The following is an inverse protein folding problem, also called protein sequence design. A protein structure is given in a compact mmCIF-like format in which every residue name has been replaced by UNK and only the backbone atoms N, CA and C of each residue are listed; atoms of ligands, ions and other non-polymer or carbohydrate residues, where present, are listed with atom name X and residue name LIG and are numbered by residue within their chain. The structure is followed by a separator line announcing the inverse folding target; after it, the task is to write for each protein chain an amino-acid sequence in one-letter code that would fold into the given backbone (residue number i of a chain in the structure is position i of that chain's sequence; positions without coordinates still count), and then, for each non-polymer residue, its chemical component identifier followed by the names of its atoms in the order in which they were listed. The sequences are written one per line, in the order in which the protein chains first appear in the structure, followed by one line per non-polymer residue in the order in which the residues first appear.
data_IF_318642469195
#
_entry.id   IF_318642469195
#
_cell.length_a   1.000
_cell.length_b   1.000
_cell.length_c   1.000
_cell.angle_alpha   90.00
_cell.angle_beta   90.00
_cell.angle_gamma   90.00
#
_symmetry.space_group_name_H-M   'P 1'
#
loop_
_entity.id
_entity.type
_entity.pdbx_description
1 polymer ?
#
# COMPACT_ATOMS: atom_id res chain seq x y z
N UNK A 1 -63.31 -35.62 22.55
CA UNK A 1 -62.85 -34.92 23.48
C UNK A 1 -61.47 -35.60 24.37
N UNK A 2 -60.87 -34.99 24.84
CA UNK A 2 -59.63 -34.99 25.10
C UNK A 2 -58.24 -35.41 24.23
N UNK A 3 -57.56 -35.14 24.38
CA UNK A 3 -55.75 -35.19 24.01
C UNK A 3 -55.34 -36.43 23.68
N UNK A 4 -54.37 -36.22 23.17
CA UNK A 4 -52.52 -36.35 24.11
C UNK A 4 -51.72 -36.40 22.40
N UNK A 5 -50.69 -35.21 22.43
CA UNK A 5 -49.22 -34.98 22.42
C UNK A 5 -48.72 -36.16 20.97
N UNK A 6 -48.19 -35.24 19.35
CA UNK A 6 -46.80 -34.55 19.85
C UNK A 6 -45.64 -35.53 20.08
N UNK A 7 -45.00 -35.88 19.01
CA UNK A 7 -43.73 -36.06 19.24
C UNK A 7 -42.92 -36.63 17.74
N UNK A 8 -42.43 -35.10 17.58
CA UNK A 8 -41.54 -35.02 16.70
C UNK A 8 -40.26 -35.37 16.67
N UNK A 9 -39.73 -36.11 16.93
CA UNK A 9 -38.04 -36.35 17.20
C UNK A 9 -37.33 -35.30 16.04
N UNK A 10 -37.00 -34.11 16.36
CA UNK A 10 -36.29 -33.50 15.30
C UNK A 10 -34.46 -34.10 15.04
N UNK A 11 -34.25 -34.66 14.16
CA UNK A 11 -32.83 -34.97 14.20
C UNK A 11 -32.25 -33.41 14.20
N UNK A 12 -31.60 -32.72 15.15
CA UNK A 12 -30.50 -31.52 15.12
C UNK A 12 -29.81 -32.23 14.62
N UNK A 13 -29.30 -32.73 13.40
CA UNK A 13 -27.61 -32.14 12.78
C UNK A 13 -27.50 -30.73 13.40
N UNK A 14 -26.53 -30.68 14.58
CA UNK A 14 -26.07 -29.92 14.66
C UNK A 14 -24.45 -29.63 14.10
N UNK A 15 -24.56 -29.28 12.52
CA UNK A 15 -23.69 -28.38 12.02
C UNK A 15 -22.87 -27.29 12.70
N UNK A 16 -22.23 -27.88 13.98
CA UNK A 16 -21.24 -27.46 14.19
C UNK A 16 -20.39 -26.37 13.23
N UNK A 17 -20.64 -25.19 12.87
CA UNK A 17 -19.83 -23.96 12.05
C UNK A 17 -18.36 -24.27 13.33
N UNK A 18 -18.09 -24.83 13.36
CA UNK A 18 -16.22 -24.52 13.84
C UNK A 18 -15.53 -23.53 12.75
N UNK A 19 -15.73 -22.47 12.56
CA UNK A 19 -15.18 -21.00 12.12
C UNK A 19 -13.59 -21.08 13.30
N UNK A 20 -13.01 -22.46 12.33
CA UNK A 20 -11.61 -21.98 12.21
C UNK A 20 -11.31 -20.63 11.14
N UNK A 21 -11.04 -19.58 11.77
CA UNK A 21 -10.60 -18.41 11.00
C UNK A 21 -9.20 -18.66 9.71
N UNK A 22 -9.63 -19.93 9.08
CA UNK A 22 -8.89 -20.15 7.96
C UNK A 22 -8.12 -18.61 7.58
N UNK A 23 -6.73 -18.39 7.61
CA UNK A 23 -6.00 -17.72 7.19
C UNK A 23 -6.21 -17.63 5.88
N UNK A 24 -6.10 -16.79 5.39
CA UNK A 24 -6.49 -16.13 3.66
C UNK A 24 -5.26 -16.52 3.13
N UNK A 25 -5.49 -17.13 1.93
CA UNK A 25 -4.15 -18.08 1.29
C UNK A 25 -3.29 -16.44 1.02
N UNK A 26 -2.11 -17.44 1.62
CA UNK A 26 -0.96 -16.48 1.73
C UNK A 26 -0.51 -15.33 2.81
N UNK A 27 -1.36 -15.06 3.77
CA UNK A 27 -1.27 -14.47 4.76
C UNK A 27 -0.69 -14.82 5.75
N UNK A 28 -0.37 -16.43 6.21
CA UNK A 28 0.74 -16.91 6.54
C UNK A 28 2.15 -16.45 6.26
N UNK A 29 2.78 -16.44 4.56
CA UNK A 29 3.75 -16.26 4.47
C UNK A 29 4.01 -14.40 4.96
N UNK A 30 3.24 -13.65 4.45
CA UNK A 30 3.52 -12.32 4.77
C UNK A 30 3.59 -11.97 6.28
N UNK A 31 2.73 -12.34 7.12
CA UNK A 31 3.49 -12.12 8.53
C UNK A 31 4.49 -12.89 8.90
N UNK A 32 4.82 -13.90 8.43
CA UNK A 32 6.34 -14.65 8.10
C UNK A 32 7.42 -13.44 7.53
N UNK A 33 7.09 -12.75 6.69
CA UNK A 33 7.68 -11.91 6.45
C UNK A 33 8.01 -10.43 7.05
N UNK A 34 6.58 -10.04 7.24
CA UNK A 34 6.52 -9.00 8.50
C UNK A 34 7.49 -8.96 9.24
N UNK A 35 7.37 -10.39 9.89
CA UNK A 35 8.17 -10.55 11.25
C UNK A 35 9.75 -10.71 10.69
N UNK A 36 10.28 -10.77 10.32
CA UNK A 36 11.55 -10.67 9.40
C UNK A 36 11.99 -9.23 9.39
N UNK A 37 11.14 -8.43 8.22
CA UNK A 37 11.62 -7.12 8.18
C UNK A 37 11.19 -6.19 9.48
N UNK A 38 10.72 -6.98 10.54
CA UNK A 38 10.92 -5.75 12.11
C UNK A 38 12.35 -5.72 12.65
N UNK A 39 12.88 -6.49 12.48
CA UNK A 39 14.16 -7.03 13.12
C UNK A 39 15.08 -6.23 11.95
N UNK A 40 15.14 -6.78 10.41
CA UNK A 40 15.94 -6.30 9.35
C UNK A 40 15.86 -5.17 9.09
N UNK A 41 14.80 -3.92 9.57
CA UNK A 41 14.98 -2.56 9.20
C UNK A 41 15.41 -1.82 10.56
N UNK A 42 15.72 -2.03 10.86
CA UNK A 42 17.01 -1.55 12.14
C UNK A 42 18.20 -2.21 11.80
N UNK A 43 18.56 -3.55 11.25
CA UNK A 43 19.74 -3.72 10.89
C UNK A 43 20.90 -2.61 9.65
N UNK A 44 19.96 -2.62 8.56
CA UNK A 44 19.33 -1.67 7.57
C UNK A 44 19.87 -0.11 8.04
N UNK A 45 19.36 -0.49 8.84
CA UNK A 45 19.78 1.58 8.85
C UNK A 45 20.82 1.50 10.04
N UNK A 46 21.91 0.55 10.56
CA UNK A 46 23.30 -0.07 11.57
C UNK A 46 23.98 0.17 10.35
N UNK A 47 23.82 -0.53 9.17
CA UNK A 47 24.44 -1.03 8.29
C UNK A 47 24.85 0.01 7.34
N UNK A 48 23.41 0.98 7.10
CA UNK A 48 23.73 2.24 6.16
C UNK A 48 24.95 3.19 6.98
N UNK A 49 24.91 3.10 8.26
CA UNK A 49 25.92 4.59 8.94
C UNK A 49 27.16 3.40 9.17
N UNK A 50 27.17 2.36 9.87
CA UNK A 50 28.36 1.63 9.91
C UNK A 50 28.88 0.51 9.00
N UNK A 51 28.62 0.80 7.67
CA UNK A 51 29.02 -0.36 7.13
C UNK A 51 30.41 -0.83 6.86
N UNK A 52 30.53 -2.48 7.51
CA UNK A 52 32.05 -3.15 7.58
C UNK A 52 32.35 -3.77 6.73
N UNK A 53 32.21 -3.39 5.48
CA UNK A 53 32.10 -3.89 3.81
C UNK A 53 31.37 -5.19 3.45
N UNK A 54 31.68 -5.63 2.39
CA UNK A 54 30.52 -6.85 1.64
C UNK A 54 30.69 -8.27 2.48
N UNK A 55 31.90 -8.42 2.61
CA UNK A 55 32.16 -9.79 3.35
C UNK A 55 32.11 -9.92 4.99
N UNK A 56 31.74 -8.58 5.66
CA UNK A 56 31.58 -8.52 6.77
C UNK A 56 30.12 -9.67 7.33
N UNK A 57 30.85 -10.54 8.67
CA UNK A 57 29.25 -11.51 9.35
C UNK A 57 28.04 -10.60 9.02
N UNK A 58 27.76 -9.32 9.53
CA UNK A 58 26.71 -8.66 9.77
C UNK A 58 25.99 -8.39 8.71
N UNK A 59 26.52 -7.83 7.24
CA UNK A 59 26.54 -8.18 6.22
C UNK A 59 26.31 -8.75 5.29
N UNK A 60 26.44 -9.90 5.47
CA UNK A 60 26.04 -11.48 4.80
C UNK A 60 24.82 -11.70 5.16
N UNK A 61 24.44 -11.63 6.77
CA UNK A 61 23.43 -11.80 7.57
C UNK A 61 21.77 -11.06 7.14
N UNK A 62 22.46 -9.59 7.15
CA UNK A 62 21.56 -9.15 6.51
C UNK A 62 20.74 -9.05 5.15
N UNK A 63 22.03 -9.69 4.18
CA UNK A 63 22.04 -9.86 3.16
C UNK A 63 20.58 -11.25 2.60
N UNK A 64 21.11 -12.21 3.67
CA UNK A 64 20.01 -13.68 3.89
C UNK A 64 19.04 -13.60 3.85
N UNK A 65 18.54 -12.39 5.23
CA UNK A 65 17.20 -11.67 5.69
C UNK A 65 16.42 -11.23 4.55
N UNK A 66 17.44 -10.31 3.77
CA UNK A 66 16.89 -9.51 2.73
C UNK A 66 15.95 -10.76 1.62
N UNK A 67 17.09 -11.71 1.33
CA UNK A 67 16.52 -12.99 0.34
C UNK A 67 15.57 -13.31 1.03
N UNK A 68 15.22 -14.13 2.25
CA UNK A 68 14.18 -14.99 2.77
C UNK A 68 12.60 -13.86 2.86
N UNK A 69 12.79 -12.61 3.01
CA UNK A 69 11.62 -11.55 3.39
C UNK A 69 11.52 -11.88 2.26
N UNK A 70 12.03 -11.38 0.68
CA UNK A 70 11.42 -11.25 -0.58
C UNK A 70 11.01 -12.73 -1.27
N UNK A 71 11.69 -13.65 -0.79
CA UNK A 71 11.09 -15.01 -1.17
C UNK A 71 9.50 -15.34 -0.56
N UNK A 72 9.39 -14.69 1.09
CA UNK A 72 8.18 -15.07 1.62
C UNK A 72 7.33 -14.08 1.19
N UNK A 73 7.21 -12.94 0.58
CA UNK A 73 6.86 -12.27 -0.15
C UNK A 73 5.86 -12.63 -1.67
N UNK A 74 7.02 -12.83 -2.86
CA UNK A 74 6.62 -13.34 -3.42
C UNK A 74 6.05 -14.75 -3.19
N UNK A 75 6.32 -15.73 -2.57
CA UNK A 75 5.27 -16.56 -2.16
C UNK A 75 3.93 -16.10 -1.82
N UNK A 76 3.62 -15.60 -0.97
CA UNK A 76 2.47 -14.87 -0.29
C UNK A 76 1.48 -14.36 -1.99
N UNK A 77 2.51 -13.51 -2.39
CA UNK A 77 1.72 -13.11 -3.56
C UNK A 77 1.53 -14.01 -4.30
N UNK A 78 2.27 -14.83 -4.92
CA UNK A 78 1.46 -15.54 -5.88
C UNK A 78 0.74 -16.24 -5.81
N UNK A 79 0.26 -16.71 -4.16
CA UNK A 79 -1.05 -17.36 -3.80
C UNK A 79 -2.39 -16.67 -3.44
N UNK A 80 -2.12 -15.10 -4.18
CA UNK A 80 -3.38 -13.83 -4.08
C UNK A 80 -3.13 -13.07 -3.05
N UNK A 81 -2.53 -13.39 -2.19
CA UNK A 81 -2.47 -12.49 -0.77
C UNK A 81 -2.48 -10.77 -1.32
N UNK A 82 -3.44 -9.91 -1.19
CA UNK A 82 -3.40 -8.52 -1.55
C UNK A 82 -2.57 -7.87 -1.10
N UNK A 83 -2.10 -7.35 -0.09
CA UNK A 83 -1.07 -6.82 1.09
C UNK A 83 0.87 -7.09 0.43
N UNK A 84 0.31 -8.87 0.08
CA UNK A 84 1.93 -9.42 -0.26
C UNK A 84 2.19 -8.52 -1.85
N UNK A 85 1.06 -8.87 -2.46
CA UNK A 85 0.93 -8.05 -4.23
C UNK A 85 1.38 -6.79 -3.86
N UNK A 86 0.70 -6.07 -3.22
CA UNK A 86 1.12 -4.67 -3.27
C UNK A 86 2.46 -4.56 -2.59
N UNK A 87 3.15 -5.21 -1.73
CA UNK A 87 4.62 -4.90 -1.08
C UNK A 87 5.56 -5.28 -1.93
N UNK A 88 5.35 -6.24 -2.63
CA UNK A 88 6.35 -7.36 -3.91
C UNK A 88 5.65 -6.13 -5.08
N UNK A 89 4.90 -4.99 -5.40
CA UNK A 89 4.77 -4.60 -6.18
C UNK A 89 5.65 -3.27 -6.18
N UNK A 90 5.39 -2.42 -4.91
CA UNK A 90 6.10 -1.11 -4.22
C UNK A 90 8.08 -1.60 -4.11
N UNK A 91 7.83 -2.52 -3.83
CA UNK A 91 9.57 -3.22 -3.50
C UNK A 91 10.03 -2.72 -5.07
N UNK A 92 9.41 -3.45 -6.01
CA UNK A 92 10.28 -3.67 -7.66
C UNK A 92 10.21 -1.97 -7.99
N UNK A 93 9.11 -1.78 -7.46
CA UNK A 93 8.77 -0.05 -7.91
C UNK A 93 9.56 1.11 -7.20
N UNK A 94 10.42 0.96 -6.60
CA UNK A 94 11.04 1.79 -5.35
C UNK A 94 12.58 1.30 -5.80
N UNK A 95 13.18 0.03 -7.18
CA UNK A 95 13.84 0.45 -7.54
C UNK A 95 14.16 0.76 -9.03
N UNK A 96 15.13 1.97 -8.91
CA UNK A 96 15.23 3.04 -9.89
C UNK A 96 15.46 2.66 -11.08
N UNK A 97 16.45 1.45 -11.03
CA UNK A 97 17.37 1.11 -12.41
C UNK A 97 16.47 0.19 -13.04
N UNK A 98 15.31 -0.45 -11.94
CA UNK A 98 14.70 -2.21 -12.54
C UNK A 98 12.94 -1.78 -12.72
N UNK A 99 12.63 -0.56 -12.47
CA UNK A 99 11.58 0.02 -12.14
C UNK A 99 10.49 0.31 -13.61
N UNK A 100 11.42 0.66 -14.57
CA UNK A 100 11.31 1.06 -16.09
C UNK A 100 10.45 -0.70 -16.81
N UNK A 101 11.48 -1.70 -16.68
CA UNK A 101 11.55 -2.51 -17.26
C UNK A 101 10.32 -3.14 -16.46
N UNK A 102 10.83 -3.15 -15.16
CA UNK A 102 9.56 -4.13 -14.54
C UNK A 102 8.00 -3.48 -14.56
N UNK A 103 7.47 -2.16 -15.24
CA UNK A 103 6.46 -1.32 -14.69
C UNK A 103 5.12 -2.24 -15.27
N UNK A 104 5.41 -3.05 -16.50
CA UNK A 104 4.16 -3.95 -16.68
C UNK A 104 3.73 -5.06 -15.36
N UNK A 105 4.82 -5.67 -15.00
CA UNK A 105 4.26 -6.75 -13.85
C UNK A 105 3.89 -5.68 -12.76
N UNK A 106 4.49 -4.76 -12.27
CA UNK A 106 4.34 -3.73 -10.79
C UNK A 106 3.00 -3.57 -11.27
N UNK A 107 2.26 -2.70 -12.44
CA UNK A 107 1.06 -2.25 -12.73
C UNK A 107 0.40 -3.82 -13.06
N UNK A 108 0.47 -5.20 -13.18
CA UNK A 108 -0.26 -6.12 -12.83
C UNK A 108 -0.50 -6.64 -11.39
N UNK A 109 0.78 -6.33 -10.41
CA UNK A 109 0.36 -6.71 -9.07
C UNK A 109 -0.76 -5.72 -8.69
N UNK A 110 -0.62 -4.38 -8.75
CA UNK A 110 -1.42 -3.25 -7.79
C UNK A 110 -2.82 -3.34 -8.50
N UNK A 111 -3.05 -3.71 -10.01
CA UNK A 111 -4.42 -4.54 -10.40
C UNK A 111 -5.00 -5.11 -9.40
N UNK A 112 -4.56 -6.42 -9.49
CA UNK A 112 -4.95 -7.40 -9.08
C UNK A 112 -4.98 -7.21 -7.52
N UNK A 113 -4.42 -6.92 -6.80
CA UNK A 113 -4.37 -6.16 -5.36
C UNK A 113 -5.15 -5.41 -5.05
N UNK A 114 -5.90 -4.10 -6.62
CA UNK A 114 -6.81 -2.97 -6.30
C UNK A 114 -8.21 -3.94 -6.50
N UNK A 115 -8.24 -5.00 -6.96
CA UNK A 115 -9.66 -5.58 -7.40
C UNK A 115 -9.79 -6.21 -6.45
N UNK A 116 -8.83 -6.58 -5.48
CA UNK A 116 -9.07 -7.27 -3.89
C UNK A 116 -9.40 -6.58 -3.19
N UNK A 117 -9.91 -5.13 -3.39
CA UNK A 117 -10.32 -4.17 -2.47
C UNK A 117 -9.20 -3.64 -1.53
N UNK A 118 -7.95 -3.83 -1.67
CA UNK A 118 -6.84 -2.94 -0.93
C UNK A 118 -6.47 -1.41 -1.30
N UNK A 119 -6.77 -0.40 -0.21
CA UNK A 119 -7.32 0.72 -0.49
C UNK A 119 -5.53 0.93 -0.96
N UNK A 120 -4.52 1.09 -0.41
CA UNK A 120 -3.02 1.00 -0.93
C UNK A 120 -2.87 0.85 -2.19
N UNK A 121 -3.44 -0.27 -2.73
CA UNK A 121 -3.04 -0.68 -4.11
C UNK A 121 -4.31 0.16 -5.16
N UNK A 122 -5.27 0.77 -5.01
CA UNK A 122 -6.08 1.46 -5.67
C UNK A 122 -5.26 2.67 -5.65
N UNK A 123 -5.01 3.27 -4.79
CA UNK A 123 -3.86 4.53 -4.84
C UNK A 123 -2.65 4.40 -5.58
N UNK A 124 -1.69 3.58 -5.33
CA UNK A 124 -0.37 3.06 -5.90
C UNK A 124 -0.69 2.93 -7.60
N UNK A 125 -1.65 2.40 -7.55
CA UNK A 125 -2.25 2.54 -9.15
C UNK A 125 -2.72 3.10 -10.13
N UNK A 126 -2.82 4.15 -9.65
CA UNK A 126 -3.81 5.40 -9.73
C UNK A 126 -1.92 5.90 -10.00
N UNK A 127 -1.25 6.15 -9.01
CA UNK A 127 -0.18 7.35 -9.31
C UNK A 127 0.90 6.52 -9.52
N UNK A 128 1.02 4.88 -9.91
CA UNK A 128 2.38 4.41 -10.64
C UNK A 128 2.02 4.21 -12.35
N UNK A 129 1.08 3.77 -12.33
CA UNK A 129 0.43 2.82 -13.47
C UNK A 129 -0.49 3.89 -14.68
N UNK A 130 -0.92 5.11 -14.35
CA UNK A 130 -1.70 6.18 -14.79
C UNK A 130 -0.38 6.71 -16.07
N UNK A 131 -0.89 6.65 -17.55
CA UNK A 131 0.38 7.07 -18.08
C UNK A 131 0.06 8.85 -17.73
N UNK A 132 -0.26 9.32 -17.07
CA UNK A 132 -0.45 11.08 -16.40
C UNK A 132 0.19 10.96 -15.19
N UNK A 133 1.46 11.47 -15.61
CA UNK A 133 2.40 11.80 -14.81
C UNK A 133 2.11 13.09 -14.69
N UNK A 134 1.02 13.98 -14.34
CA UNK A 134 0.25 15.21 -13.98
C UNK A 134 -0.77 15.26 -13.67
N UNK A 135 -1.41 15.57 -12.69
CA UNK A 135 -2.68 15.64 -11.95
C UNK A 135 -3.96 17.11 -12.51
N UNK A 136 -3.25 17.16 -13.42
CA UNK A 136 -3.68 18.18 -14.46
C UNK A 136 -4.35 17.73 -15.63
N UNK A 137 -4.14 16.64 -16.11
CA UNK A 137 -4.63 15.87 -17.06
C UNK A 137 -6.10 14.59 -16.69
N UNK A 138 -6.85 14.76 -15.60
CA UNK A 138 -7.64 13.96 -15.30
C UNK A 138 -8.78 13.91 -16.48
N UNK A 139 -8.70 14.64 -17.07
CA UNK A 139 -10.26 14.22 -17.96
C UNK A 139 -10.21 13.62 -19.16
N UNK A 140 -8.98 12.53 -19.29
CA UNK A 140 -8.44 11.55 -20.03
C UNK A 140 -9.35 10.10 -19.60
N UNK A 141 -10.21 9.62 -20.35
CA UNK A 141 -10.78 8.21 -20.28
C UNK A 141 -9.75 7.59 -19.35
N UNK A 142 -8.02 6.96 -19.71
CA UNK A 142 -7.83 6.34 -18.59
C UNK A 142 -7.40 7.41 -17.37
N UNK A 143 -7.58 8.26 -17.03
CA UNK A 143 -6.89 8.70 -15.81
C UNK A 143 -8.70 8.69 -15.27
N UNK A 144 -10.44 8.87 -16.00
CA UNK A 144 -10.90 8.59 -15.08
C UNK A 144 -11.35 6.78 -14.37
N UNK A 145 -10.87 5.89 -15.02
CA UNK A 145 -11.02 4.59 -15.18
C UNK A 145 -10.05 4.36 -14.16
N UNK A 146 -8.93 5.52 -13.78
CA UNK A 146 -8.13 4.68 -12.52
C UNK A 146 -8.77 5.60 -11.22
N UNK A 147 -8.95 6.83 -11.54
CA UNK A 147 -9.80 7.40 -10.84
C UNK A 147 -11.14 6.96 -10.20
N UNK A 148 -11.98 6.32 -11.19
CA UNK A 148 -13.06 5.62 -10.07
C UNK A 148 -13.06 4.14 -8.61
N UNK A 149 -11.96 3.70 -8.65
CA UNK A 149 -11.70 2.53 -8.07
C UNK A 149 -11.31 3.08 -6.74
N UNK A 150 -10.70 4.21 -6.76
CA UNK A 150 -10.46 5.67 -5.67
C UNK A 150 -11.97 6.00 -4.84
N UNK A 151 -13.04 6.56 -5.82
CA UNK A 151 -14.41 6.81 -5.54
C UNK A 151 -15.00 5.87 -4.53
N UNK A 152 -15.00 4.76 -5.23
CA UNK A 152 -16.00 3.47 -4.68
C UNK A 152 -15.04 3.30 -3.48
N UNK A 153 -13.59 3.67 -3.24
CA UNK A 153 -13.12 3.07 -1.71
C UNK A 153 -13.24 4.20 -1.09
N UNK A 154 -14.13 4.49 -0.96
CA UNK A 154 -14.30 5.88 0.05
C UNK A 154 -15.43 5.36 0.81
N UNK A 155 -16.22 4.55 -0.20
CA UNK A 155 -17.53 3.98 0.42
C UNK A 155 -17.65 2.39 1.32
N UNK A 156 -16.55 1.75 1.01
CA UNK A 156 -16.04 0.27 0.58
C UNK A 156 -14.98 0.45 1.97
N UNK A 157 -15.28 -0.69 2.56
CA UNK A 157 -14.25 -1.33 3.62
C UNK A 157 -13.30 -1.93 3.12
N UNK A 158 -11.70 -1.54 3.52
CA UNK A 158 -10.94 -2.26 3.42
C UNK A 158 -10.89 -3.71 4.18
N UNK A 159 -11.10 -4.72 3.53
CA UNK A 159 -11.03 -5.94 4.24
C UNK A 159 -9.50 -6.26 5.18
N UNK A 160 -8.32 -5.52 4.30
CA UNK A 160 -7.08 -5.45 4.59
C UNK A 160 -6.91 -4.42 6.03
N UNK A 161 -7.72 -3.70 6.37
CA UNK A 161 -7.02 -2.66 7.38
C UNK A 161 -6.30 -2.82 8.57
N UNK A 162 -6.24 -4.51 8.77
CA UNK A 162 -5.21 -4.64 9.76
C UNK A 162 -3.65 -4.69 9.12
N UNK A 163 -3.65 -4.97 8.24
CA UNK A 163 -2.13 -4.44 7.36
C UNK A 163 -1.19 -3.15 7.17
N UNK A 164 -2.02 -2.20 7.97
CA UNK A 164 -1.70 -1.06 7.75
C UNK A 164 -0.72 -0.89 9.32
N UNK A 165 0.06 0.20 9.10
CA UNK A 165 0.72 0.79 7.72
C UNK A 165 0.95 0.73 6.56
N UNK A 166 1.27 0.88 5.16
CA UNK A 166 1.84 0.01 4.32
C UNK A 166 2.71 1.14 3.69
N UNK A 167 4.47 0.91 2.92
CA UNK A 167 4.49 1.83 2.18
C UNK A 167 4.14 2.47 1.32
N UNK A 168 4.42 3.49 0.54
CA UNK A 168 3.60 4.03 -0.97
C UNK A 168 4.26 3.75 -2.01
N UNK A 169 4.21 3.60 -3.15
CA UNK A 169 5.74 3.43 -4.07
C UNK A 169 5.35 4.60 -4.60
N UNK A 170 4.61 5.82 -4.53
CA UNK A 170 5.58 7.50 -4.85
C UNK A 170 4.97 8.47 -3.93
N UNK A 171 5.46 9.18 -4.01
CA UNK A 171 5.15 10.23 -2.93
C UNK A 171 3.79 10.67 -3.07
N UNK A 172 3.10 10.69 -1.92
CA UNK A 172 1.68 10.97 -1.64
C UNK A 172 2.02 12.85 -2.24
N UNK A 173 0.75 13.46 -2.34
CA UNK A 173 0.43 14.75 -2.34
C UNK A 173 0.33 15.11 -0.87
N UNK A 174 -0.27 14.27 0.08
CA UNK A 174 -0.04 14.97 1.16
C UNK A 174 1.59 15.29 2.09
N UNK A 175 2.24 14.58 1.59
CA UNK A 175 3.70 14.44 1.63
C UNK A 175 4.49 14.98 0.61
N UNK A 176 4.01 16.23 0.10
CA UNK A 176 4.71 17.05 -1.21
C UNK A 176 6.08 17.19 -0.93
N UNK A 177 6.04 18.18 0.52
CA UNK A 177 7.03 18.35 1.17
C UNK A 177 8.17 18.08 1.83
N UNK A 178 7.83 16.73 1.93
CA UNK A 178 8.90 15.61 2.51
C UNK A 178 10.15 15.48 1.24
N UNK A 179 10.88 16.01 1.51
CA UNK A 179 12.24 16.20 0.59
C UNK A 179 12.95 14.63 0.84
N UNK A 180 13.00 13.76 -0.11
CA UNK A 180 14.16 12.80 -0.54
C UNK A 180 14.87 13.36 -0.68
N UNK A 181 16.23 12.75 0.23
CA UNK A 181 17.48 13.31 -0.43
C UNK A 181 18.02 12.63 -2.14
N UNK A 182 18.80 13.33 -2.95
CA UNK A 182 18.96 12.98 -4.37
C UNK A 182 20.66 12.06 -3.47
N UNK A 183 20.68 10.91 -3.98
CA UNK A 183 21.88 9.86 -3.58
C UNK A 183 23.04 10.71 -4.50
N UNK A 184 24.42 10.69 -3.80
CA UNK A 184 25.31 10.48 -4.41
C UNK A 184 25.89 9.36 -4.74
N UNK A 185 25.49 8.82 -6.22
CA UNK A 185 25.65 7.28 -6.25
C UNK A 185 27.42 6.77 -6.09
N UNK A 186 27.90 7.39 -6.30
CA UNK A 186 29.26 6.86 -6.77
C UNK A 186 30.23 6.99 -5.34
N UNK A 187 29.82 7.12 -4.07
CA UNK A 187 30.13 7.22 -2.82
C UNK A 187 29.14 6.66 -2.02
N UNK A 188 28.45 5.95 -2.58
CA UNK A 188 27.29 5.65 -1.51
C UNK A 188 27.16 3.97 -1.32
N UNK A 189 27.10 3.40 0.31
CA UNK A 189 26.97 1.60 0.30
C UNK A 189 25.58 1.35 0.00
N UNK A 190 25.58 -0.11 0.11
CA UNK A 190 24.41 -0.48 -1.16
C UNK A 190 23.59 -0.28 0.29
N UNK A 191 23.41 -0.38 1.74
CA UNK A 191 22.40 -0.31 2.90
C UNK A 191 21.60 1.07 2.41
N UNK A 192 22.75 2.39 2.32
CA UNK A 192 22.39 3.35 2.26
C UNK A 192 20.88 3.28 0.61
N UNK A 193 21.69 2.82 -0.16
CA UNK A 193 20.80 2.99 -1.31
C UNK A 193 19.33 2.43 -1.04
N UNK A 194 19.47 1.08 -0.37
CA UNK A 194 18.24 0.78 0.46
C UNK A 194 17.33 1.53 1.20
N UNK A 195 17.91 2.22 1.86
CA UNK A 195 17.14 3.17 3.15
C UNK A 195 16.69 4.08 2.21
N UNK A 196 17.38 4.70 0.99
CA UNK A 196 17.29 5.69 0.04
C UNK A 196 15.96 5.28 -1.17
N UNK A 197 16.07 3.99 -1.12
CA UNK A 197 14.89 4.06 -1.59
C UNK A 197 12.68 3.17 -0.98
N UNK A 198 13.33 3.08 0.32
CA UNK A 198 12.15 3.39 1.00
C UNK A 198 11.29 4.45 0.76
N UNK A 199 9.86 4.31 1.14
CA UNK A 199 9.28 5.21 0.95
C UNK A 199 8.51 5.39 2.35
N UNK A 200 7.48 6.64 2.43
CA UNK A 200 7.16 6.78 3.89
C UNK A 200 5.84 5.68 3.91
N UNK A 201 5.81 4.81 5.18
CA UNK A 201 4.29 3.92 5.36
C UNK A 201 3.62 4.99 5.98
N UNK A 202 2.41 4.55 5.53
CA UNK A 202 1.36 5.70 5.57
C UNK A 202 0.17 4.39 6.10
N UNK A 203 -0.70 4.87 7.28
CA UNK A 203 -1.92 4.77 8.32
C UNK A 203 -2.82 4.33 6.51
N UNK A 204 -4.38 3.40 7.49
CA UNK A 204 -5.19 3.69 6.88
C UNK A 204 -5.56 5.03 5.75
N UNK A 205 -6.17 5.98 7.17
CA UNK A 205 -6.39 7.26 7.68
C UNK A 205 -5.50 7.87 6.87
N UNK A 206 -3.88 8.05 6.62
CA UNK A 206 -3.81 9.00 6.02
C UNK A 206 -3.65 8.17 4.11
N UNK A 207 -3.72 7.49 3.74
CA UNK A 207 -3.96 6.87 2.43
C UNK A 207 -5.58 7.67 2.56
N UNK A 208 -6.65 7.24 3.14
CA UNK A 208 -8.16 8.32 2.78
C UNK A 208 -7.46 9.91 2.40
N UNK A 209 -6.49 10.37 3.44
CA UNK A 209 -6.25 11.69 3.56
C UNK A 209 -5.88 12.16 1.94
N UNK A 210 -5.16 10.93 1.36
CA UNK A 210 -4.23 11.61 0.15
C UNK A 210 -5.48 11.40 -0.96
N UNK A 211 -6.61 10.39 -0.89
CA UNK A 211 -7.46 10.02 -2.04
C UNK A 211 -8.49 11.32 -2.02
N UNK A 212 -8.73 11.67 -1.04
CA UNK A 212 -9.56 12.86 -0.94
C UNK A 212 -8.82 13.69 -1.26
N UNK A 213 -7.49 14.24 -1.64
CA UNK A 213 -6.61 15.43 -1.53
C UNK A 213 -6.63 15.31 -3.66
N UNK A 214 -6.70 14.16 -3.83
CA UNK A 214 -6.46 13.73 -5.13
C UNK A 214 -8.09 13.91 -5.68
N UNK A 215 -9.10 14.14 -5.31
CA UNK A 215 -10.53 13.45 -5.87
C UNK A 215 -10.53 15.17 -5.61
N UNK A 216 -10.71 16.28 -4.61
CA UNK A 216 -10.52 17.85 -5.12
C UNK A 216 -9.90 17.98 -6.34
N UNK A 217 -8.36 18.07 -6.83
CA UNK A 217 -8.04 18.01 -7.81
C UNK A 217 -8.96 17.42 -8.78
N UNK A 218 -9.67 16.73 -8.94
CA UNK A 218 -10.57 16.02 -9.83
C UNK A 218 -11.77 16.92 -10.01
N UNK A 219 -12.36 17.31 -8.91
CA UNK A 219 -13.24 18.10 -8.89
C UNK A 219 -13.52 19.05 -8.94
N UNK A 220 -12.24 20.25 -9.50
CA UNK A 220 -12.12 21.83 -8.81
C UNK A 220 -12.66 22.22 -10.20
N UNK A 221 -12.51 21.72 -11.47
CA UNK A 221 -13.24 22.43 -12.33
C UNK A 221 -14.65 21.75 -12.61
N UNK A 222 -14.78 20.63 -12.10
CA UNK A 222 -16.38 20.31 -12.56
C UNK A 222 -17.52 20.06 -11.80
N UNK A 223 -17.22 20.16 -10.79
CA UNK A 223 -18.05 20.31 -9.71
C UNK A 223 -17.03 21.02 -8.28
N UNK A 224 -16.87 22.26 -7.77
CA UNK A 224 -16.19 22.86 -7.30
C UNK A 224 -17.12 22.51 -5.80
N UNK A 225 -18.15 22.24 -5.23
CA UNK A 225 -19.31 21.84 -4.18
C UNK A 225 -18.02 20.68 -3.30
N UNK A 226 -18.42 19.19 -4.05
CA UNK A 226 -18.15 18.02 -4.20
C UNK A 226 -16.57 18.54 -3.85
N UNK A 227 -15.85 18.99 -4.48
CA UNK A 227 -14.41 19.47 -4.53
C UNK A 227 -14.15 19.78 -3.42
N UNK A 228 -14.30 21.05 -2.79
CA UNK A 228 -14.16 21.27 -1.21
C UNK A 228 -15.09 20.46 -0.51
N UNK A 229 -15.63 19.66 -0.45
CA UNK A 229 -16.33 18.34 0.54
C UNK A 229 -15.10 17.63 0.40
N UNK A 230 -14.34 17.45 -0.57
CA UNK A 230 -12.86 16.38 -0.56
C UNK A 230 -12.09 16.78 0.04
N UNK A 231 -11.58 18.25 -0.13
CA UNK A 231 -10.64 18.99 0.62
C UNK A 231 -10.55 19.32 1.88
N UNK A 232 -11.82 19.11 2.50
CA UNK A 232 -12.30 19.64 3.77
C UNK A 232 -11.90 17.88 4.58
N UNK A 233 -12.55 17.07 3.82
CA UNK A 233 -12.64 15.97 4.56
C UNK A 233 -10.68 15.53 4.34
N UNK A 234 -10.30 15.86 3.75
CA UNK A 234 -8.62 15.61 3.63
C UNK A 234 -7.95 16.36 4.62
N UNK A 235 -8.36 17.33 5.12
CA UNK A 235 -8.07 18.51 6.18
C UNK A 235 -7.98 17.84 7.33
N UNK A 236 -9.46 17.15 7.71
CA UNK A 236 -9.90 16.30 9.13
C UNK A 236 -8.87 14.78 9.11
N UNK A 237 -8.94 14.34 7.96
CA UNK A 237 -8.04 13.38 8.01
C UNK A 237 -6.14 13.53 8.12
N UNK A 238 -5.56 14.56 8.57
CA UNK A 238 -4.48 15.43 8.56
C UNK A 238 -3.80 15.90 7.61
N UNK A 239 -4.14 15.62 6.04
CA UNK A 239 -3.82 16.27 5.26
C UNK A 239 -2.30 16.97 5.06
N UNK A 240 -0.85 17.20 5.48
CA UNK A 240 -0.44 18.37 5.56
C UNK A 240 -0.39 19.24 4.25
N UNK A 241 -0.09 18.23 3.33
CA UNK A 241 0.05 18.77 1.44
C UNK A 241 -0.91 20.03 1.37
N UNK A 242 -1.94 19.76 2.43
CA UNK A 242 -3.11 21.20 1.70
C UNK A 242 -2.44 22.16 1.80
N UNK A 243 -1.55 22.70 2.62
CA UNK A 243 -0.88 24.06 3.17
C UNK A 243 -0.04 24.58 1.98
N UNK A 244 0.40 23.59 1.37
CA UNK A 244 1.33 23.71 0.00
C UNK A 244 0.44 24.55 -1.07
N UNK A 245 -1.21 24.31 -1.02
CA UNK A 245 -1.89 24.56 -2.12
C UNK A 245 -2.79 25.62 -1.99
N UNK A 246 -2.67 26.55 -1.08
CA UNK A 246 -3.74 27.12 -0.23
C UNK A 246 -2.64 28.54 -0.29
N UNK A 247 -3.76 29.59 -1.00
CA UNK A 247 -2.97 30.92 -0.73
C UNK A 247 -2.33 31.02 1.12
N UNK A 248 -1.22 31.69 0.78
CA UNK A 248 -0.71 32.63 1.79
C UNK A 248 -1.47 33.56 2.24
N UNK A 249 -2.29 33.74 3.15
CA UNK A 249 -2.55 35.19 3.47
C UNK A 249 -1.45 36.21 3.79
N UNK A 250 -1.10 36.42 2.91
CA UNK A 250 -0.11 37.94 3.23
C UNK A 250 -0.39 39.12 2.92
#
# INVERSE_FOLDING_TARGET
MRNKFATIALALLAIGCTTANASTAGEEEYIAATEIHKTLDSEITNLENNYPGPKAPATLEAVEKLKEYYALLQTSAQKGFPPAMYMTAQIQGSQTSSMYNNKKEICNLLSQAAEANLLAAKHANYYFCSRNGIPFSLDTEEASALIKPLEDALSLSDPYKNFYPLPTIKLPFCRINDTSPTPDIENTNPFTLLTMARKPPLSYEEYLADIHFLLYFKHHEQNQALAEQHKEKSRELGCPGLSFFEPKNT
#
